data_IF_161116705824
#
_entry.id   IF_161116705824
#
_cell.length_a   1.000
_cell.length_b   1.000
_cell.length_c   1.000
_cell.angle_alpha   90.00
_cell.angle_beta   90.00
_cell.angle_gamma   90.00
#
_symmetry.space_group_name_H-M   'P 1'
#
loop_
_entity.id
_entity.type
_entity.pdbx_description
1 polymer ?
#
# COMPACT_ATOMS: atom_id res chain seq x y z
N UNK A 1 -8.36 29.45 -35.65
CA UNK A 1 -7.98 28.18 -35.43
C UNK A 1 -7.01 27.84 -34.32
N UNK A 2 -6.98 27.34 -33.51
CA UNK A 2 -5.66 26.94 -32.34
C UNK A 2 -4.55 26.71 -32.43
N UNK A 3 -3.84 27.27 -32.76
CA UNK A 3 -2.17 26.63 -33.47
C UNK A 3 -2.24 25.90 -32.07
N UNK A 4 -2.37 24.87 -32.30
CA UNK A 4 -1.42 23.13 -31.19
C UNK A 4 0.01 23.16 -32.14
N UNK A 5 0.58 24.00 -32.48
CA UNK A 5 2.27 23.68 -32.58
C UNK A 5 2.40 22.13 -32.10
N UNK A 6 3.18 21.38 -33.18
CA UNK A 6 3.62 20.51 -32.62
C UNK A 6 4.78 20.22 -31.36
N UNK A 7 5.37 21.36 -31.13
CA UNK A 7 6.13 21.91 -30.01
C UNK A 7 5.42 21.85 -28.89
N UNK A 8 4.15 22.92 -28.80
CA UNK A 8 3.42 22.70 -27.33
C UNK A 8 3.04 21.10 -27.09
N UNK A 9 2.53 19.97 -28.11
CA UNK A 9 2.30 19.11 -27.76
C UNK A 9 3.62 17.96 -27.19
N UNK A 10 4.41 18.25 -27.71
CA UNK A 10 5.55 17.24 -26.95
C UNK A 10 6.03 17.97 -25.82
N UNK A 11 5.74 18.96 -25.04
CA UNK A 11 6.29 19.79 -24.23
C UNK A 11 5.36 18.88 -22.87
N UNK A 12 3.79 19.02 -23.34
CA UNK A 12 2.97 18.50 -22.68
C UNK A 12 3.26 17.16 -22.36
N UNK A 13 3.75 16.28 -23.45
CA UNK A 13 3.35 14.85 -23.39
C UNK A 13 5.08 14.66 -22.63
N UNK A 14 6.14 15.89 -22.60
CA UNK A 14 7.27 15.69 -21.46
C UNK A 14 6.73 15.91 -20.35
N UNK A 15 5.73 16.81 -19.79
CA UNK A 15 5.00 17.37 -18.66
C UNK A 15 4.29 15.82 -17.90
N UNK A 16 3.42 15.45 -18.73
CA UNK A 16 2.67 13.98 -18.48
C UNK A 16 3.40 13.35 -17.67
N UNK A 17 4.85 12.16 -19.17
CA UNK A 17 5.98 11.79 -18.59
C UNK A 17 6.38 12.04 -17.57
N UNK A 18 7.09 13.45 -16.74
CA UNK A 18 7.40 13.44 -15.37
C UNK A 18 6.69 13.58 -14.65
N UNK A 19 4.87 14.39 -14.58
CA UNK A 19 3.89 13.91 -13.58
C UNK A 19 3.69 12.36 -13.26
N UNK A 20 4.05 10.83 -14.28
CA UNK A 20 3.56 9.75 -14.38
C UNK A 20 4.79 9.02 -13.38
N UNK A 21 6.04 9.76 -13.63
CA UNK A 21 7.41 9.30 -12.75
C UNK A 21 7.28 9.70 -11.40
N UNK A 22 6.59 10.97 -11.57
CA UNK A 22 6.19 11.41 -9.79
C UNK A 22 5.22 10.77 -8.69
N UNK A 23 4.06 10.50 -9.94
CA UNK A 23 3.47 9.97 -9.54
C UNK A 23 3.84 7.75 -8.83
N UNK A 24 4.20 7.47 -9.59
CA UNK A 24 4.97 6.18 -9.45
C UNK A 24 5.87 6.33 -8.25
N UNK A 25 6.32 7.33 -8.13
CA UNK A 25 7.47 7.37 -6.85
C UNK A 25 6.60 7.86 -5.65
N UNK A 26 5.63 8.26 -6.00
CA UNK A 26 5.00 8.72 -4.48
C UNK A 26 4.27 7.32 -3.98
N UNK A 27 3.73 6.64 -5.17
CA UNK A 27 2.85 5.39 -4.72
C UNK A 27 3.81 4.38 -4.30
N UNK A 28 4.90 4.40 -4.91
CA UNK A 28 6.50 3.27 -3.68
C UNK A 28 6.21 3.91 -1.89
N UNK A 29 6.72 5.15 -2.21
CA UNK A 29 6.59 5.80 -0.74
C UNK A 29 5.49 5.20 -0.16
N UNK A 30 4.39 5.25 -0.73
CA UNK A 30 2.89 5.18 0.40
C UNK A 30 2.89 3.89 0.52
N UNK A 31 3.14 2.67 -0.62
CA UNK A 31 3.28 1.34 -0.52
C UNK A 31 4.19 1.12 1.10
N UNK A 32 5.39 1.60 1.03
CA UNK A 32 6.35 1.18 1.83
C UNK A 32 5.90 1.53 3.61
N UNK A 33 5.18 3.38 3.35
CA UNK A 33 4.85 3.62 4.78
C UNK A 33 3.36 2.85 5.34
N UNK A 34 2.79 2.23 4.40
CA UNK A 34 1.65 1.53 5.01
C UNK A 34 2.14 -0.07 5.43
N UNK A 35 2.97 -0.71 4.78
CA UNK A 35 3.89 -2.17 5.49
C UNK A 35 4.33 -1.57 6.49
N UNK A 36 5.59 -0.43 7.17
CA UNK A 36 5.37 0.17 7.98
C UNK A 36 4.23 -0.30 8.90
N UNK A 37 3.24 0.42 8.69
CA UNK A 37 2.08 1.17 9.89
C UNK A 37 1.67 -0.62 9.81
N UNK A 38 1.57 -1.43 8.86
CA UNK A 38 1.21 -2.79 9.19
C UNK A 38 1.85 -3.70 9.74
N UNK A 39 3.46 -3.30 10.05
CA UNK A 39 4.46 -4.04 11.09
C UNK A 39 3.72 -3.38 12.71
N UNK A 40 3.87 -2.11 12.31
CA UNK A 40 3.71 -1.85 13.71
C UNK A 40 2.18 -1.70 14.78
N UNK A 41 1.47 -1.97 13.66
CA UNK A 41 0.04 -2.55 14.23
C UNK A 41 0.02 -4.21 15.05
N UNK A 42 1.08 -4.91 14.26
CA UNK A 42 1.41 -6.38 14.74
C UNK A 42 2.33 -5.75 15.65
N UNK A 43 3.30 -5.47 15.96
CA UNK A 43 3.72 -5.00 17.28
C UNK A 43 3.00 -4.97 18.23
N UNK A 44 2.20 -3.89 18.07
CA UNK A 44 1.31 -3.74 19.57
C UNK A 44 0.10 -4.57 19.66
N UNK A 45 -0.50 -5.31 18.73
CA UNK A 45 -1.23 -7.03 19.00
C UNK A 45 -0.66 -7.61 19.81
N UNK A 46 0.76 -8.06 19.32
CA UNK A 46 1.52 -9.03 20.41
C UNK A 46 2.06 -8.44 21.50
N UNK A 47 2.44 -7.00 21.44
CA UNK A 47 2.45 -6.57 23.11
C UNK A 47 1.33 -6.79 23.82
N UNK A 48 -0.13 -6.43 23.53
CA UNK A 48 -1.09 -6.33 23.83
C UNK A 48 -1.40 -8.24 24.19
N UNK A 49 -1.12 -9.22 23.72
CA UNK A 49 -1.94 -10.34 23.35
C UNK A 49 -0.83 -11.11 24.75
N UNK A 50 0.41 -10.45 24.57
CA UNK A 50 1.78 -11.15 26.05
C UNK A 50 0.96 -10.59 27.55
N UNK A 51 0.43 -9.06 27.04
CA UNK A 51 -0.24 -8.60 28.27
C UNK A 51 -1.15 -9.02 29.28
N UNK A 52 -1.84 -9.61 28.11
CA UNK A 52 -3.21 -10.25 28.46
C UNK A 52 -3.29 -11.94 28.41
N UNK A 53 -2.11 -12.44 28.11
CA UNK A 53 -2.06 -13.77 28.20
C UNK A 53 -3.40 -14.67 27.23
N UNK A 54 -3.40 -14.29 26.15
CA UNK A 54 -4.37 -14.60 25.19
C UNK A 54 -3.87 -14.50 24.16
N UNK A 55 -3.59 -15.45 22.81
CA UNK A 55 -3.18 -15.09 21.69
C UNK A 55 -4.05 -14.32 20.94
N UNK A 56 -3.22 -13.28 19.88
CA UNK A 56 -3.95 -12.23 19.12
C UNK A 56 -3.79 -12.48 17.76
N UNK A 57 -4.39 -12.86 16.79
CA UNK A 57 -4.24 -12.69 15.46
C UNK A 57 -4.77 -11.45 14.94
N UNK A 58 -3.89 -10.40 14.03
CA UNK A 58 -4.33 -8.84 14.04
C UNK A 58 -3.71 -8.92 12.00
N UNK A 59 -5.19 -9.50 11.50
CA UNK A 59 -4.95 -9.03 10.02
C UNK A 59 -5.18 -7.31 9.57
N UNK A 60 -3.64 -6.76 9.44
CA UNK A 60 -3.86 -5.84 9.06
C UNK A 60 -3.88 -5.41 7.19
N UNK A 61 -4.60 -5.23 6.67
CA UNK A 61 -4.74 -5.23 5.00
C UNK A 61 -4.44 -3.69 4.61
N UNK A 62 -3.69 -3.06 4.25
CA UNK A 62 -3.22 -1.51 3.51
C UNK A 62 -3.03 -1.95 2.09
N UNK A 63 -3.71 -1.23 1.34
CA UNK A 63 -3.36 -1.38 -0.13
C UNK A 63 -4.50 -0.61 -0.89
N UNK A 64 -4.18 -0.09 -2.37
CA UNK A 64 -5.06 0.26 -3.19
C UNK A 64 -6.37 -1.09 -3.72
N UNK A 65 -7.07 -1.34 -3.71
CA UNK A 65 -8.73 -2.22 -4.40
C UNK A 65 -9.16 -2.42 -2.59
N UNK A 66 -9.28 -1.93 -1.53
CA UNK A 66 -9.68 -2.07 -0.19
C UNK A 66 -11.41 -1.63 -0.26
N UNK A 67 -11.32 -0.36 -1.02
CA UNK A 67 -12.79 0.41 -1.08
C UNK A 67 -13.66 0.00 -2.41
N UNK A 68 -13.27 -0.95 -3.41
CA UNK A 68 -14.24 -1.43 -4.23
C UNK A 68 -15.04 -2.71 -4.01
N UNK A 69 -15.20 -3.52 -2.39
CA UNK A 69 -15.64 -4.22 -2.10
C UNK A 69 -15.10 -5.44 -2.80
N UNK A 70 -14.04 -5.47 -3.82
CA UNK A 70 -13.78 -6.88 -4.49
C UNK A 70 -12.26 -7.44 -4.13
N UNK A 71 -11.79 -7.15 -2.85
CA UNK A 71 -10.51 -7.06 -2.18
C UNK A 71 -10.51 -8.45 -1.96
N UNK A 72 -9.59 -9.68 -3.11
CA UNK A 72 -9.22 -10.58 -3.26
C UNK A 72 -7.74 -10.17 -3.31
N UNK A 73 -7.39 -9.05 -2.32
CA UNK A 73 -6.07 -8.43 -2.52
C UNK A 73 -4.99 -9.37 -1.88
N UNK A 74 -3.98 -9.94 -2.55
CA UNK A 74 -3.13 -10.99 -2.16
C UNK A 74 -2.45 -10.30 -1.25
N UNK A 75 -2.76 -9.93 0.32
CA UNK A 75 -2.25 -8.99 1.53
C UNK A 75 -1.73 -10.76 1.70
N UNK A 76 -0.37 -10.45 2.12
CA UNK A 76 0.77 -11.44 3.08
C UNK A 76 -0.20 -11.47 4.01
N UNK A 77 -0.24 -12.36 4.59
CA UNK A 77 -0.75 -13.18 5.69
C UNK A 77 0.47 -12.67 6.48
N UNK A 78 0.62 -11.64 7.75
CA UNK A 78 1.72 -11.68 8.21
C UNK A 78 1.06 -12.95 9.76
N UNK A 79 1.53 -14.27 9.66
CA UNK A 79 1.13 -14.55 10.72
C UNK A 79 2.27 -14.47 12.08
N UNK A 80 1.28 -13.91 12.83
CA UNK A 80 2.91 -14.36 13.71
C UNK A 80 2.33 -15.33 14.87
N UNK A 81 3.09 -16.11 15.97
CA UNK A 81 2.84 -16.93 16.36
C UNK A 81 2.75 -18.61 15.35
N UNK A 82 3.38 -18.64 14.13
CA UNK A 82 3.96 -20.34 14.14
C UNK A 82 2.74 -21.24 13.86
N UNK A 83 1.21 -21.16 13.29
CA UNK A 83 0.87 -21.98 13.12
C UNK A 83 0.06 -21.89 12.05
N UNK A 84 1.12 -22.34 10.32
CA UNK A 84 -0.27 -22.25 9.29
C UNK A 84 -1.04 -23.58 9.88
N UNK A 85 -2.38 -23.68 9.93
CA UNK A 85 -3.61 -24.45 10.13
C UNK A 85 -3.87 -25.42 8.77
N UNK A 86 -3.64 -26.40 8.51
CA UNK A 86 -3.79 -27.10 7.24
C UNK A 86 -5.34 -26.74 7.08
#
# INVERSE_FOLDING_TARGET
>A
MSQTTPDTLLKLAGELSGLGVSLSAAGTKLAAAAAVLEQEAANVALANAQRWGVDVQVAVRAGPGMYNGQGQGQGQEVVVNGVKKD
#
